data_IF_703084670985
#
_entry.id   IF_703084670985
#
_cell.length_a   1.000
_cell.length_b   1.000
_cell.length_c   1.000
_cell.angle_alpha   90.00
_cell.angle_beta   90.00
_cell.angle_gamma   90.00
#
_symmetry.space_group_name_H-M   'P 1'
#
loop_
_entity.id
_entity.type
_entity.pdbx_description
1 polymer ?
#
# COMPACT_ATOMS: atom_id res chain seq x y z
N UNK A 1 9.48 -18.44 7.13
CA UNK A 1 10.95 -17.77 8.20
C UNK A 1 11.39 -16.71 7.24
N UNK A 2 10.48 -15.74 7.73
CA UNK A 2 10.26 -14.39 6.82
C UNK A 2 11.52 -13.84 7.59
N UNK A 3 12.53 -13.16 6.91
CA UNK A 3 14.08 -12.82 6.89
C UNK A 3 13.64 -11.32 7.34
N UNK A 4 14.13 -11.18 8.38
CA UNK A 4 14.46 -9.57 9.13
C UNK A 4 15.71 -8.49 8.54
N UNK A 5 15.41 -8.04 7.65
CA UNK A 5 16.29 -7.27 7.05
C UNK A 5 15.75 -6.24 6.68
N UNK A 6 16.33 -5.42 7.41
CA UNK A 6 16.40 -3.90 7.47
C UNK A 6 16.11 -3.15 6.02
N UNK A 7 15.53 -2.69 5.69
CA UNK A 7 15.59 -1.73 4.19
C UNK A 7 17.01 -1.03 4.24
N UNK A 8 18.02 -1.38 3.44
CA UNK A 8 19.00 -0.64 3.03
C UNK A 8 18.72 0.59 2.39
N UNK A 9 18.73 1.72 2.74
CA UNK A 9 18.08 3.13 2.14
C UNK A 9 19.36 3.54 1.22
N UNK A 10 20.38 2.86 1.00
CA UNK A 10 21.26 3.33 0.47
C UNK A 10 21.67 2.84 -0.87
N UNK A 11 20.69 1.49 -0.94
CA UNK A 11 20.49 0.75 -2.25
C UNK A 11 19.06 0.82 -3.05
N UNK A 12 18.47 1.93 -2.35
CA UNK A 12 16.96 2.47 -2.98
C UNK A 12 17.89 3.62 -4.68
N UNK A 13 17.19 2.84 -5.28
CA UNK A 13 17.37 4.06 -6.65
C UNK A 13 17.21 5.70 -6.11
N UNK A 14 17.98 6.39 -7.39
CA UNK A 14 17.99 7.80 -6.59
C UNK A 14 16.26 8.81 -6.76
N UNK A 15 15.92 8.00 -7.23
CA UNK A 15 14.71 9.14 -7.86
C UNK A 15 13.77 8.50 -6.83
N UNK A 16 13.49 7.22 -6.26
CA UNK A 16 12.92 6.61 -4.84
C UNK A 16 13.57 7.69 -3.82
N UNK A 17 14.72 7.81 -3.34
CA UNK A 17 15.59 8.28 -2.35
C UNK A 17 15.30 9.77 -2.46
N UNK A 18 14.31 10.42 -3.20
CA UNK A 18 13.73 12.09 -3.43
C UNK A 18 12.29 12.00 -2.92
N UNK A 19 11.74 11.13 -2.82
CA UNK A 19 10.50 10.99 -2.85
C UNK A 19 9.88 10.90 -1.15
N UNK A 20 9.84 11.95 -0.15
CA UNK A 20 9.41 11.79 1.06
C UNK A 20 8.78 10.66 1.55
N UNK A 21 8.13 10.12 0.86
CA UNK A 21 7.31 8.98 1.31
C UNK A 21 7.86 7.66 1.86
N UNK A 22 9.15 7.23 1.10
CA UNK A 22 10.15 6.15 1.72
C UNK A 22 10.65 6.74 2.36
N UNK A 23 11.11 7.86 2.72
CA UNK A 23 11.53 8.76 3.91
C UNK A 23 11.32 8.49 5.11
N UNK A 24 9.44 8.84 5.31
CA UNK A 24 8.87 8.66 6.24
C UNK A 24 8.64 7.49 7.27
N UNK A 25 9.12 6.22 6.18
CA UNK A 25 9.12 5.01 6.65
C UNK A 25 10.54 4.77 7.10
N UNK A 26 11.25 5.65 6.56
CA UNK A 26 12.77 5.10 6.91
C UNK A 26 13.12 5.95 7.93
N UNK A 27 12.74 6.79 7.91
CA UNK A 27 13.65 8.23 9.02
C UNK A 27 13.31 7.93 10.82
N UNK A 28 11.97 7.34 10.62
CA UNK A 28 11.45 6.48 12.07
C UNK A 28 12.66 5.93 12.95
N UNK A 29 13.27 5.35 11.89
CA UNK A 29 14.23 4.42 12.84
C UNK A 29 15.48 5.55 13.75
N UNK A 30 15.25 6.31 13.57
CA UNK A 30 16.90 7.48 14.42
C UNK A 30 16.94 8.50 14.62
N UNK A 31 15.83 9.19 14.14
CA UNK A 31 15.76 11.10 15.16
C UNK A 31 14.44 11.71 15.01
N UNK A 32 14.27 12.16 16.19
CA UNK A 32 13.08 12.49 16.81
C UNK A 32 12.95 13.50 15.93
N UNK A 33 11.56 13.59 14.94
CA UNK A 33 11.58 15.04 14.85
C UNK A 33 10.26 15.94 15.39
N UNK A 34 10.59 17.26 15.54
CA UNK A 34 9.45 17.81 15.95
C UNK A 34 8.33 18.28 15.15
N UNK A 35 7.47 17.56 15.52
CA UNK A 35 6.27 18.41 14.19
C UNK A 35 5.91 19.31 14.53
N UNK A 36 5.20 20.05 13.66
CA UNK A 36 5.05 21.18 13.35
C UNK A 36 3.35 21.41 12.91
N UNK A 37 3.03 21.70 14.29
CA UNK A 37 1.39 21.51 14.30
C UNK A 37 0.58 21.90 13.29
N UNK A 38 0.72 20.29 12.75
CA UNK A 38 -0.71 20.64 11.14
C UNK A 38 -2.10 20.14 12.39
N UNK A 39 -3.18 21.00 12.73
CA UNK A 39 -4.31 20.57 12.88
C UNK A 39 -4.41 19.07 12.32
N UNK A 40 -4.68 18.18 12.75
CA UNK A 40 -5.06 16.81 12.44
C UNK A 40 -6.87 16.72 12.81
N UNK A 41 -7.02 16.51 11.27
CA UNK A 41 -8.27 16.54 11.09
C UNK A 41 -8.13 15.13 11.67
N UNK A 42 -9.05 14.10 12.39
CA UNK A 42 -9.23 12.99 13.05
C UNK A 42 -10.10 12.35 11.69
N UNK A 43 -9.63 10.75 11.16
CA UNK A 43 -9.73 10.57 10.01
C UNK A 43 -8.79 10.07 9.21
N UNK A 44 -8.86 9.10 8.23
CA UNK A 44 -8.74 7.68 7.43
C UNK A 44 -7.86 8.99 6.08
N UNK A 45 -6.19 8.81 6.18
CA UNK A 45 -5.37 9.61 5.22
C UNK A 45 -4.92 8.55 4.74
N UNK A 46 -4.79 8.89 3.32
CA UNK A 46 -4.15 8.32 2.02
C UNK A 46 -2.84 8.87 1.33
N UNK A 47 -1.63 9.14 1.51
CA UNK A 47 -0.93 9.97 0.76
C UNK A 47 -0.58 9.18 -0.67
N UNK A 48 -0.75 10.09 -1.57
CA UNK A 48 -0.68 9.47 -3.04
C UNK A 48 0.62 10.35 -3.24
N UNK A 49 1.90 9.21 -4.18
CA UNK A 49 2.99 9.70 -4.88
C UNK A 49 2.94 9.19 -6.28
N UNK A 50 3.38 9.97 -7.41
CA UNK A 50 3.17 9.19 -8.74
C UNK A 50 4.59 9.15 -9.31
N UNK A 51 5.26 8.47 -9.14
CA UNK A 51 6.86 7.92 -9.91
C UNK A 51 6.34 7.54 -11.21
N UNK A 52 5.72 6.94 -11.33
CA UNK A 52 5.27 6.95 -12.97
C UNK A 52 4.98 8.32 -14.14
N UNK A 53 4.62 9.48 -13.30
CA UNK A 53 4.27 10.53 -14.04
C UNK A 53 2.88 10.29 -15.14
N UNK A 54 1.88 9.20 -14.49
CA UNK A 54 0.77 8.94 -15.20
C UNK A 54 -0.22 9.96 -14.27
N UNK A 55 -0.80 11.20 -14.65
CA UNK A 55 -2.15 11.72 -14.70
C UNK A 55 -3.21 11.10 -14.52
N UNK A 56 -3.33 10.10 -14.98
CA UNK A 56 -4.77 9.34 -15.04
C UNK A 56 -4.88 8.68 -13.62
N UNK A 57 -3.80 8.06 -13.26
CA UNK A 57 -4.18 7.26 -11.74
C UNK A 57 -5.02 7.96 -10.90
N UNK A 58 -4.48 9.62 -10.77
CA UNK A 58 -5.53 10.38 -9.36
C UNK A 58 -7.07 10.37 -9.57
N UNK A 59 -7.28 9.80 -10.79
CA UNK A 59 -9.05 9.58 -10.86
C UNK A 59 -9.41 8.18 -9.65
N UNK A 60 -8.63 7.71 -9.38
CA UNK A 60 -9.11 6.67 -8.07
C UNK A 60 -9.01 7.38 -6.58
N UNK A 61 -8.31 8.35 -6.48
CA UNK A 61 -8.26 8.36 -5.06
C UNK A 61 -9.39 8.26 -4.42
N UNK A 62 -10.56 9.10 -5.01
CA UNK A 62 -11.42 8.61 -3.56
C UNK A 62 -12.25 7.51 -3.80
N UNK A 63 -12.11 6.65 -4.86
CA UNK A 63 -12.01 5.15 -5.02
C UNK A 63 -11.67 4.60 -3.64
N UNK A 64 -9.80 4.83 -3.42
CA UNK A 64 -9.14 4.28 -2.42
C UNK A 64 -9.45 4.77 -1.04
N UNK A 65 -10.12 5.86 -0.88
CA UNK A 65 -10.62 6.65 0.54
C UNK A 65 -11.50 5.92 0.85
N UNK A 66 -12.56 5.73 -0.18
CA UNK A 66 -14.07 4.56 0.36
C UNK A 66 -13.32 3.04 0.23
N UNK A 67 -12.72 2.62 -0.54
CA UNK A 67 -12.30 1.06 0.22
C UNK A 67 -11.51 1.05 1.33
N UNK A 68 -10.55 2.69 1.82
CA UNK A 68 -9.93 2.12 3.36
C UNK A 68 -11.00 1.94 4.56
N UNK A 69 -11.94 3.35 4.18
CA UNK A 69 -13.11 3.11 5.06
C UNK A 69 -13.86 2.26 5.00
N UNK A 70 -14.35 1.84 4.22
CA UNK A 70 -15.14 0.21 4.16
C UNK A 70 -14.13 -0.95 5.02
N UNK A 71 -13.13 -0.71 4.72
CA UNK A 71 -11.86 -2.00 5.02
C UNK A 71 -12.10 -1.66 6.52
N UNK A 72 -11.75 -0.61 7.34
CA UNK A 72 -11.96 -0.62 8.43
C UNK A 72 -13.00 -1.08 9.25
N UNK A 73 -14.14 -0.50 8.68
CA UNK A 73 -15.93 -0.55 8.70
C UNK A 73 -16.11 -2.44 8.85
N UNK A 74 -15.81 -2.77 7.62
CA UNK A 74 -15.75 -4.58 7.76
C UNK A 74 -14.92 -5.53 8.80
N UNK A 75 -13.83 -4.77 8.90
CA UNK A 75 -12.83 -5.45 9.72
C UNK A 75 -12.92 -4.85 11.44
N UNK A 76 -14.17 -3.94 11.73
CA UNK A 76 -14.30 -3.21 12.86
C UNK A 76 -13.16 -2.53 13.56
N UNK A 77 -12.47 -1.72 12.87
CA UNK A 77 -11.30 -1.08 12.97
C UNK A 77 -11.23 0.27 13.02
N UNK A 78 -11.15 0.39 14.49
CA UNK A 78 -11.61 1.80 15.06
C UNK A 78 -10.06 2.63 14.95
N UNK A 79 -10.34 4.25 14.87
CA UNK A 79 -8.81 5.05 15.21
C UNK A 79 -8.63 5.43 13.54
N UNK A 80 -7.78 6.16 13.90
CA UNK A 80 -6.56 6.96 12.91
C UNK A 80 -6.35 6.26 11.94
N UNK A 81 -6.32 5.95 10.40
CA UNK A 81 -5.55 4.91 9.70
C UNK A 81 -4.99 5.53 8.73
N UNK A 82 -3.53 5.87 8.32
CA UNK A 82 -2.88 6.56 7.40
C UNK A 82 -1.94 5.56 6.42
N UNK A 83 -1.87 5.48 5.22
CA UNK A 83 -0.71 4.41 4.56
C UNK A 83 -0.83 5.70 2.99
N UNK A 84 0.23 4.79 2.41
CA UNK A 84 1.07 5.48 1.14
C UNK A 84 0.80 4.93 0.16
N UNK A 85 0.25 5.36 -1.09
CA UNK A 85 0.00 4.48 -2.40
C UNK A 85 1.07 5.36 -3.71
N UNK A 86 2.06 4.85 -4.02
CA UNK A 86 2.77 5.03 -4.96
C UNK A 86 2.82 4.41 -5.88
N UNK A 87 2.76 4.81 -7.47
CA UNK A 87 2.12 4.50 -8.91
C UNK A 87 3.61 4.34 -8.95
N UNK A 88 4.23 3.37 -9.98
CA UNK A 88 5.33 3.09 -10.23
C UNK A 88 5.63 2.51 -11.93
N UNK A 89 6.32 2.89 -12.62
CA UNK A 89 6.45 1.78 -13.73
C UNK A 89 6.90 0.67 -13.60
N UNK A 90 6.30 0.10 -14.37
CA UNK A 90 6.75 -1.27 -14.21
C UNK A 90 8.65 -1.98 -14.39
N UNK A 91 9.57 -1.40 -15.23
CA UNK A 91 11.01 -1.36 -14.64
C UNK A 91 11.16 -0.90 -12.65
N UNK A 92 10.49 0.35 -11.85
CA UNK A 92 10.74 0.51 -10.99
C UNK A 92 9.88 -0.25 -10.21
N UNK A 93 8.82 -1.24 -10.17
CA UNK A 93 8.49 -2.25 -9.48
C UNK A 93 9.37 -3.54 -9.73
N UNK A 94 9.96 -3.83 -10.38
CA UNK A 94 10.90 -4.77 -10.85
C UNK A 94 12.38 -4.44 -10.12
N UNK A 95 13.07 -3.30 -10.02
CA UNK A 95 13.71 -3.03 -9.11
C UNK A 95 13.49 -3.13 -7.58
N UNK A 96 12.44 -3.07 -7.35
CA UNK A 96 11.52 -3.12 -6.00
C UNK A 96 11.56 -4.25 -5.61
N UNK A 97 10.98 -5.71 -6.73
CA UNK A 97 10.67 -6.91 -6.47
C UNK A 97 12.20 -7.65 -5.98
N UNK A 98 13.01 -7.05 -6.83
CA UNK A 98 14.51 -7.81 -6.88
C UNK A 98 15.00 -7.74 -6.11
N UNK A 99 15.13 -5.99 -5.42
CA UNK A 99 16.00 -5.53 -4.00
C UNK A 99 15.58 -5.89 -2.62
N UNK A 100 14.15 -6.23 -2.74
CA UNK A 100 13.38 -6.53 -1.42
C UNK A 100 12.78 -7.81 -1.15
N UNK A 101 12.85 -8.75 -2.11
CA UNK A 101 12.00 -9.92 -2.42
C UNK A 101 12.71 -10.98 -3.12
N UNK A 102 14.06 -10.52 -3.68
CA UNK A 102 15.10 -11.60 -4.18
C UNK A 102 14.04 -11.80 -5.51
N UNK A 103 13.24 -11.51 -6.08
CA UNK A 103 12.42 -11.70 -7.21
C UNK A 103 12.73 -11.04 -8.37
N UNK A 104 13.31 -11.75 -9.20
CA UNK A 104 13.85 -11.18 -10.64
C UNK A 104 12.95 -10.66 -11.72
N UNK A 105 11.41 -10.10 -11.81
CA UNK A 105 10.74 -9.92 -12.06
C UNK A 105 9.64 -8.87 -11.98
N UNK A 106 9.15 -8.11 -12.78
CA UNK A 106 8.05 -6.61 -12.44
C UNK A 106 7.02 -7.95 -12.24
N UNK A 107 6.31 -6.87 -11.11
CA UNK A 107 4.72 -7.75 -10.69
C UNK A 107 3.98 -6.25 -10.42
N UNK A 108 2.60 -6.54 -10.26
CA UNK A 108 1.43 -5.69 -9.88
C UNK A 108 1.42 -4.86 -9.09
N UNK A 109 1.36 -5.35 -7.64
CA UNK A 109 1.53 -4.88 -6.66
C UNK A 109 2.30 -5.36 -5.36
N UNK A 110 3.40 -4.23 -4.60
CA UNK A 110 3.98 -4.83 -3.38
C UNK A 110 3.79 -3.81 -2.34
N UNK A 111 3.04 -4.39 -1.35
CA UNK A 111 2.65 -3.81 -0.06
C UNK A 111 4.09 -4.16 1.30
N UNK A 112 4.69 -3.07 1.87
CA UNK A 112 5.48 -2.75 3.09
C UNK A 112 4.72 -2.53 4.03
N UNK A 113 4.05 -3.47 5.17
CA UNK A 113 3.79 -3.42 6.26
C UNK A 113 4.31 -3.23 7.26
N UNK A 114 4.24 -1.68 8.14
CA UNK A 114 4.89 -1.05 9.02
C UNK A 114 4.87 -1.87 10.28
N UNK A 115 3.52 -2.68 10.79
CA UNK A 115 3.93 -3.62 11.85
C UNK A 115 4.90 -4.50 11.84
N UNK A 116 5.60 -5.11 10.42
CA UNK A 116 6.75 -6.09 10.57
C UNK A 116 7.88 -5.52 11.34
N UNK A 117 8.14 -4.37 11.58
CA UNK A 117 9.37 -3.53 12.32
C UNK A 117 9.16 -2.86 13.62
N UNK A 118 7.88 -3.29 14.45
CA UNK A 118 7.56 -2.20 15.27
C UNK A 118 7.58 -3.15 16.66
N UNK A 119 8.87 -3.74 17.01
CA UNK A 119 8.84 -3.40 18.94
C UNK A 119 8.51 -2.62 19.88
N UNK A 120 9.39 -1.37 18.65
CA UNK A 120 10.12 -0.29 20.42
C UNK A 120 9.45 1.31 19.94
N UNK A 121 8.46 1.21 18.70
CA UNK A 121 7.89 2.63 18.95
C UNK A 121 6.59 2.85 19.75
N UNK A 122 6.49 4.04 20.07
CA UNK A 122 5.53 4.71 20.45
C UNK A 122 5.05 5.13 19.78
N UNK A 123 3.52 4.55 19.20
CA UNK A 123 2.20 5.45 18.78
C UNK A 123 1.38 6.05 19.79
N UNK A 124 1.14 7.62 19.37
CA UNK A 124 -0.47 7.66 19.61
C UNK A 124 -1.17 7.30 20.26
N UNK A 125 -2.42 6.89 21.15
CA UNK A 125 -3.31 6.08 21.24
C UNK A 125 -4.30 6.19 19.94
N UNK A 126 -4.41 5.63 19.33
CA UNK A 126 -5.77 5.68 18.17
C UNK A 126 -5.18 5.72 16.61
N UNK A 127 -3.74 6.41 16.29
CA UNK A 127 -3.05 6.44 15.54
C UNK A 127 -2.08 5.09 14.99
N UNK A 128 -2.42 5.01 13.44
CA UNK A 128 -1.91 3.38 13.22
C UNK A 128 -1.49 3.88 11.90
N UNK A 129 -0.51 3.76 11.72
CA UNK A 129 0.34 3.41 10.04
C UNK A 129 0.68 2.50 9.63
N UNK A 130 -0.28 2.17 8.57
CA UNK A 130 0.06 0.82 7.92
C UNK A 130 1.25 0.23 7.08
N UNK A 131 1.54 1.79 5.92
CA UNK A 131 2.71 1.81 5.53
C UNK A 131 2.52 1.44 3.69
N UNK A 132 2.96 0.97 2.95
CA UNK A 132 3.38 1.68 1.26
C UNK A 132 2.93 0.46 0.73
N UNK A 133 1.90 0.91 -0.40
CA UNK A 133 1.39 -0.10 -1.37
C UNK A 133 2.12 0.72 -2.85
N UNK A 134 2.87 0.19 -3.52
CA UNK A 134 3.43 0.31 -4.90
C UNK A 134 2.48 -0.54 -5.66
N UNK A 135 1.96 0.57 -6.73
CA UNK A 135 1.00 0.37 -7.78
C UNK A 135 1.31 0.36 -9.11
N UNK A 136 1.88 -0.83 -9.69
CA UNK A 136 2.64 -0.67 -11.09
C UNK A 136 1.34 -0.44 -12.18
N UNK A 137 1.35 0.92 -12.63
CA UNK A 137 0.42 1.28 -13.49
C UNK A 137 0.15 0.77 -14.95
N UNK A 138 1.23 0.41 -15.38
CA UNK A 138 1.08 -0.90 -16.62
C UNK A 138 0.32 -1.88 -16.84
N UNK A 139 0.44 -2.43 -15.26
CA UNK A 139 -0.24 -3.36 -14.85
C UNK A 139 -1.67 -3.21 -14.56
N UNK A 140 -2.37 -2.61 -14.06
CA UNK A 140 -3.30 -1.98 -13.76
C UNK A 140 -4.47 -2.30 -15.13
N UNK A 141 -3.30 -1.75 -16.53
CA UNK A 141 -4.64 -2.18 -18.14
C UNK A 141 -4.31 -3.03 -18.69
N UNK A 142 -2.90 -3.88 -17.96
CA UNK A 142 -3.17 -5.13 -19.35
C UNK A 142 -3.94 -6.49 -18.18
N UNK A 143 -3.93 -6.31 -16.43
CA UNK A 143 -4.67 -7.08 -16.00
C UNK A 143 -6.22 -7.11 -16.12
N UNK A 144 -6.91 -5.01 -16.39
CA UNK A 144 -8.30 -5.54 -16.78
C UNK A 144 -8.27 -5.58 -18.20
N UNK A 145 -7.46 -5.64 -18.98
CA UNK A 145 -7.74 -6.23 -20.43
C UNK A 145 -7.76 -7.17 -20.56
N UNK A 146 -6.94 -8.00 -20.01
CA UNK A 146 -6.69 -10.01 -19.83
C UNK A 146 -8.15 -10.20 -19.16
N UNK A 147 -8.49 -9.62 -18.03
CA UNK A 147 -10.01 -10.00 -17.16
C UNK A 147 -11.27 -10.06 -17.56
N UNK A 148 -11.22 -8.42 -18.53
CA UNK A 148 -12.15 -8.10 -19.36
C UNK A 148 -13.29 -7.62 -18.23
N UNK A 149 -12.47 -6.34 -17.50
CA UNK A 149 -13.47 -5.44 -16.55
C UNK A 149 -12.88 -4.06 -16.96
N UNK A 150 -12.92 -3.02 -16.05
CA UNK A 150 -12.80 -1.50 -16.14
C UNK A 150 -11.04 -1.47 -15.47
N UNK A 151 -10.83 -0.73 -16.18
CA UNK A 151 -9.39 -0.12 -15.77
C UNK A 151 -9.28 0.46 -13.92
N UNK A 152 -10.82 1.02 -14.01
CA UNK A 152 -11.06 1.50 -12.37
C UNK A 152 -11.43 0.27 -11.78
N UNK A 153 -12.30 -0.82 -11.94
CA UNK A 153 -12.23 -2.11 -11.11
C UNK A 153 -10.63 -2.50 -10.67
N UNK A 154 -9.90 -2.99 -11.78
CA UNK A 154 -8.28 -3.54 -11.59
C UNK A 154 -7.38 -2.74 -10.52
N UNK A 155 -7.79 -0.94 -10.91
CA UNK A 155 -7.08 -0.12 -9.68
C UNK A 155 -7.45 -0.31 -8.25
N UNK A 156 -8.57 -0.66 -7.85
CA UNK A 156 -9.80 -0.53 -6.63
C UNK A 156 -9.03 -2.10 -6.35
N UNK A 157 -8.99 -2.90 -6.96
CA UNK A 157 -9.09 -4.36 -6.63
C UNK A 157 -7.42 -4.50 -6.42
N UNK A 158 -5.93 -4.00 -7.02
CA UNK A 158 -4.85 -4.49 -6.72
C UNK A 158 -4.33 -3.31 -4.97
N UNK A 159 -4.96 -2.44 -5.12
CA UNK A 159 -5.39 -1.15 -4.01
C UNK A 159 -5.84 -2.00 -2.73
N UNK A 160 -7.43 -2.44 -2.85
CA UNK A 160 -7.76 -3.78 -1.71
C UNK A 160 -6.77 -4.67 -1.28
N UNK A 161 -6.40 -5.21 -2.37
CA UNK A 161 -5.20 -6.45 -2.18
C UNK A 161 -3.95 -6.07 -1.18
N UNK A 162 -3.35 -5.01 -1.94
CA UNK A 162 -2.00 -4.57 -0.96
C UNK A 162 -2.66 -3.96 0.56
N UNK A 163 -3.86 -3.26 0.46
CA UNK A 163 -4.36 -2.87 2.06
C UNK A 163 -4.58 -3.84 2.90
N UNK A 164 -5.39 -5.13 2.40
CA UNK A 164 -5.01 -6.25 3.23
C UNK A 164 -3.92 -7.13 3.78
N UNK A 165 -3.08 -7.03 3.06
CA UNK A 165 -1.59 -7.21 3.10
C UNK A 165 -1.15 -6.50 4.32
N UNK A 166 -1.46 -5.11 4.06
CA UNK A 166 -0.78 -4.22 5.29
C UNK A 166 -1.59 -4.41 6.86
N UNK A 167 -2.47 -4.99 6.54
CA UNK A 167 -3.70 -5.14 7.60
C UNK A 167 -3.43 -6.18 8.51
N UNK A 168 -2.54 -7.73 7.57
CA UNK A 168 -2.13 -8.56 8.07
C UNK A 168 -2.67 -10.09 7.73
N UNK A 169 -3.72 -9.39 6.49
CA UNK A 169 -4.04 -10.92 5.98
C UNK A 169 -3.17 -11.18 4.72
N UNK A 170 -3.22 -12.55 4.43
CA UNK A 170 -2.45 -12.99 3.45
C UNK A 170 -3.12 -14.71 2.63
N UNK A 171 -2.25 -14.73 2.03
CA UNK A 171 -2.75 -15.86 1.02
C UNK A 171 -1.97 -17.18 0.90
N UNK A 172 -0.86 -17.48 1.51
CA UNK A 172 0.09 -18.61 1.06
C UNK A 172 -0.21 -19.88 1.65
N UNK A 173 -1.23 -19.66 2.23
CA UNK A 173 -1.98 -21.09 2.65
C UNK A 173 -3.50 -21.05 2.23
N UNK A 174 -3.91 -22.18 1.81
CA UNK A 174 -5.10 -22.10 0.66
C UNK A 174 -6.51 -21.88 1.72
N UNK A 175 -6.51 -21.99 3.38
CA UNK A 175 -7.13 -21.36 4.05
C UNK A 175 -7.24 -19.55 4.33
N UNK A 176 -6.31 -19.37 4.30
CA UNK A 176 -6.37 -17.77 4.15
C UNK A 176 -6.38 -17.13 3.37
N UNK A 177 -5.86 -17.42 2.03
CA UNK A 177 -6.32 -17.06 0.41
C UNK A 177 -7.86 -16.56 0.58
N UNK A 178 -8.34 -18.38 1.39
CA UNK A 178 -10.12 -18.00 0.95
C UNK A 178 -10.99 -16.98 1.91
N UNK A 179 -9.88 -16.41 2.69
CA UNK A 179 -10.14 -15.13 4.40
C UNK A 179 -10.53 -14.31 3.34
N UNK A 180 -8.69 -14.04 3.07
CA UNK A 180 -8.56 -12.32 1.91
C UNK A 180 -9.58 -12.27 0.65
N UNK A 181 -9.38 -13.68 0.04
CA UNK A 181 -10.64 -13.56 -1.19
C UNK A 181 -11.91 -12.88 -0.85
N UNK A 182 -12.63 -13.13 0.41
CA UNK A 182 -13.74 -13.00 0.82
C UNK A 182 -13.99 -11.98 1.06
N UNK A 183 -12.61 -11.27 2.07
CA UNK A 183 -12.88 -9.79 2.50
C UNK A 183 -12.69 -9.22 1.61
N UNK A 184 -12.24 -9.41 0.48
CA UNK A 184 -11.80 -8.38 -0.51
C UNK A 184 -12.83 -8.35 -1.80
N UNK A 185 -13.16 -9.39 -1.93
CA UNK A 185 -14.92 -9.27 -2.44
C UNK A 185 -16.23 -8.42 -1.78
N UNK A 186 -16.16 -8.72 -0.57
CA UNK A 186 -16.86 -8.07 0.39
C UNK A 186 -16.93 -6.35 0.48
N UNK A 187 -15.41 -6.32 0.68
CA UNK A 187 -14.61 -4.66 0.54
C UNK A 187 -15.20 -4.15 -0.99
N UNK A 188 -15.14 -4.47 -2.03
CA UNK A 188 -15.36 -3.98 -3.04
C UNK A 188 -16.59 -4.14 -4.02
N UNK A 189 -17.35 -5.17 -3.86
CA UNK A 189 -18.39 -5.23 -4.68
C UNK A 189 -19.81 -4.63 -4.47
N UNK A 190 -19.52 -4.27 -3.22
CA UNK A 190 -20.73 -2.71 -3.16
C UNK A 190 -20.04 -1.46 -3.64
N UNK A 191 -18.84 -0.95 -3.99
CA UNK A 191 -18.17 0.19 -4.56
C UNK A 191 -18.11 0.00 -5.27
N UNK A 192 -17.43 -1.21 -6.13
CA UNK A 192 -16.74 -1.37 -7.47
C UNK A 192 -17.20 -2.57 -8.33
N UNK A 193 -18.52 -2.23 -9.11
CA UNK A 193 -19.14 -3.64 -9.70
C UNK A 193 -17.91 -4.13 -10.76
N UNK A 194 -17.73 -5.49 -10.85
CA UNK A 194 -17.23 -6.22 -12.20
C UNK A 194 -17.39 -5.81 -13.45
#
# INVERSE_FOLDING_TARGET
>A
MIQKDGVDIEKLPDDLKQTGTLFRCLIFSKKKFFFLGLVYNQGMEIIFTNNAKDRSVYRYKKDFEMILERACKVLDRKGDWSLSVIYVTPEQIHEINRDYRNVDRPTDVISFAIQDDMSDMWIEEDQYELGDIFINVQAIRDQAKAYGHSIRREACFLFCHGLLHLMGYDHMKEEDEKVMFALQDEILDELVQR
#
